data_IF_487017084551
#
_entry.id   IF_487017084551
#
_cell.length_a   1.000
_cell.length_b   1.000
_cell.length_c   1.000
_cell.angle_alpha   90.00
_cell.angle_beta   90.00
_cell.angle_gamma   90.00
#
_symmetry.space_group_name_H-M   'P 1'
#
loop_
_entity.id
_entity.type
_entity.pdbx_description
1 polymer ?
#
# COMPACT_ATOMS: atom_id res chain seq x y z
N UNK A 1 17.87 57.73 -16.27
CA UNK A 1 17.59 56.66 -15.05
C UNK A 1 15.86 56.46 -15.17
N UNK A 2 15.45 55.46 -15.41
CA UNK A 2 15.08 54.27 -15.43
C UNK A 2 15.01 53.11 -16.03
N UNK A 3 15.46 52.30 -17.00
CA UNK A 3 15.33 51.05 -17.64
C UNK A 3 14.11 50.45 -17.06
N UNK A 4 13.01 50.27 -17.50
CA UNK A 4 11.71 48.82 -17.48
C UNK A 4 12.36 47.81 -18.27
N UNK A 5 13.22 46.82 -17.44
CA UNK A 5 12.78 45.60 -17.78
C UNK A 5 11.74 44.67 -18.07
N UNK A 6 11.70 44.26 -19.51
CA UNK A 6 10.63 43.58 -19.69
C UNK A 6 11.29 41.98 -19.11
N UNK A 7 10.53 41.50 -18.16
CA UNK A 7 10.50 40.28 -17.62
C UNK A 7 10.03 39.19 -18.51
N UNK A 8 10.94 38.77 -19.90
CA UNK A 8 10.65 37.56 -20.87
C UNK A 8 10.76 36.89 -19.74
N UNK A 9 9.40 35.72 -19.61
CA UNK A 9 9.38 33.91 -18.51
C UNK A 9 9.66 33.33 -20.07
N UNK A 10 10.36 32.93 -20.22
CA UNK A 10 11.43 32.36 -20.85
C UNK A 10 11.03 30.75 -20.17
N UNK A 11 9.50 30.16 -20.32
CA UNK A 11 8.88 29.27 -20.05
C UNK A 11 9.92 27.98 -20.99
N UNK A 12 11.09 27.97 -20.46
CA UNK A 12 12.25 26.89 -20.56
C UNK A 12 11.33 25.24 -20.24
N UNK A 13 11.57 24.55 -21.38
CA UNK A 13 11.18 23.52 -21.56
C UNK A 13 11.99 22.66 -20.52
N UNK A 14 11.45 22.39 -19.41
CA UNK A 14 11.60 21.58 -18.33
C UNK A 14 11.56 20.08 -19.34
N UNK A 15 12.57 19.52 -19.81
CA UNK A 15 12.39 18.24 -20.44
C UNK A 15 12.44 17.41 -19.12
N UNK A 16 11.54 16.90 -19.16
CA UNK A 16 11.22 15.49 -18.27
C UNK A 16 11.95 14.35 -19.31
N UNK A 17 12.52 14.76 -20.33
CA UNK A 17 13.07 13.46 -21.59
C UNK A 17 14.25 13.01 -19.69
N UNK A 18 13.26 12.06 -18.95
CA UNK A 18 14.14 12.21 -17.67
C UNK A 18 13.28 10.79 -16.75
N UNK A 19 12.23 9.96 -17.21
CA UNK A 19 12.01 8.75 -16.67
C UNK A 19 12.51 7.07 -17.41
N UNK A 20 14.13 7.79 -17.02
CA UNK A 20 15.03 6.61 -17.34
C UNK A 20 16.06 6.40 -16.01
N UNK A 21 15.19 6.43 -15.08
CA UNK A 21 16.04 5.87 -13.52
C UNK A 21 15.31 5.82 -12.27
N UNK A 22 14.90 3.82 -12.49
CA UNK A 22 13.97 3.54 -11.20
C UNK A 22 12.90 3.71 -11.18
N UNK A 23 12.22 2.88 -11.82
CA UNK A 23 11.18 2.30 -11.88
C UNK A 23 11.09 1.21 -11.25
N UNK A 24 10.66 0.75 -10.02
CA UNK A 24 11.10 -0.26 -8.81
C UNK A 24 10.34 -1.47 -8.82
N UNK A 25 9.17 -1.22 -8.87
CA UNK A 25 8.11 -2.49 -8.41
C UNK A 25 7.87 -3.02 -9.42
N UNK A 26 8.15 -4.23 -10.07
CA UNK A 26 7.57 -5.06 -11.31
C UNK A 26 6.26 -5.04 -11.65
N UNK A 27 5.40 -5.19 -12.28
CA UNK A 27 4.40 -5.98 -12.20
C UNK A 27 4.24 -7.11 -11.83
N UNK A 28 3.24 -7.49 -11.24
CA UNK A 28 3.24 -9.30 -10.74
C UNK A 28 2.86 -9.75 -9.59
N UNK A 29 2.89 -10.89 -9.14
CA UNK A 29 1.89 -11.48 -7.87
C UNK A 29 2.46 -11.51 -6.96
N UNK A 30 1.81 -10.78 -5.74
CA UNK A 30 3.23 -11.10 -4.56
C UNK A 30 2.26 -11.50 -3.27
N UNK A 31 2.78 -12.43 -2.89
CA UNK A 31 1.95 -12.96 -1.70
C UNK A 31 2.18 -12.05 -0.58
N UNK A 32 1.41 -12.08 0.13
CA UNK A 32 1.44 -10.96 1.27
C UNK A 32 1.33 -12.18 3.06
N UNK A 33 1.79 -11.96 3.62
CA UNK A 33 2.29 -12.25 4.98
C UNK A 33 2.10 -11.10 5.62
N UNK A 34 1.41 -11.51 7.01
CA UNK A 34 1.02 -10.64 7.71
C UNK A 34 1.77 -10.73 9.37
N UNK A 35 1.89 -9.60 10.07
CA UNK A 35 2.49 -10.00 10.90
C UNK A 35 1.74 -8.72 12.13
N UNK A 36 1.33 -9.35 13.06
CA UNK A 36 0.91 -8.41 14.47
C UNK A 36 2.23 -7.34 14.75
N UNK A 37 1.89 -5.69 15.11
CA UNK A 37 2.66 -4.90 15.49
C UNK A 37 2.15 -4.45 16.84
N UNK A 38 0.93 -4.01 17.05
CA UNK A 38 0.43 -3.07 17.92
C UNK A 38 -1.61 -2.47 17.65
N UNK A 39 -2.39 -2.98 18.55
CA UNK A 39 -3.56 -3.23 18.49
C UNK A 39 -4.25 -3.82 19.91
N UNK A 40 -5.29 -3.53 19.89
CA UNK A 40 -6.48 -3.86 20.94
C UNK A 40 -7.76 -5.03 20.51
N UNK A 41 -7.38 -5.85 19.73
CA UNK A 41 -7.82 -6.69 18.92
C UNK A 41 -7.69 -7.58 19.77
N UNK A 42 -8.73 -9.19 20.14
CA UNK A 42 -8.89 -9.83 20.70
C UNK A 42 -7.54 -10.98 20.53
N UNK A 43 -6.93 -11.67 21.19
CA UNK A 43 -5.78 -12.57 21.10
C UNK A 43 -6.16 -13.57 19.82
N UNK A 44 -7.46 -14.01 19.73
CA UNK A 44 -7.80 -15.02 18.63
C UNK A 44 -8.55 -14.34 17.15
N UNK A 45 -8.47 -13.52 17.20
CA UNK A 45 -8.47 -12.56 16.14
C UNK A 45 -7.37 -11.99 15.69
N UNK A 46 -6.24 -11.90 16.30
CA UNK A 46 -4.32 -11.31 15.93
C UNK A 46 -4.42 -12.82 15.79
N UNK A 47 -3.79 -13.96 16.22
CA UNK A 47 -3.47 -14.64 15.57
C UNK A 47 -4.17 -16.04 14.65
N UNK A 48 -5.34 -15.74 13.95
CA UNK A 48 -5.94 -15.66 12.46
C UNK A 48 -5.72 -15.27 12.08
N UNK A 49 -5.78 -13.64 12.50
CA UNK A 49 -4.77 -12.84 11.43
C UNK A 49 -3.26 -12.96 10.58
N UNK A 50 -2.59 -13.17 11.72
CA UNK A 50 -1.25 -13.66 11.29
C UNK A 50 -0.85 -14.68 11.01
N UNK A 51 -1.89 -15.90 11.34
CA UNK A 51 -1.85 -17.12 10.26
C UNK A 51 -2.73 -16.53 8.95
N UNK A 52 -3.45 -15.56 8.34
CA UNK A 52 -3.54 -15.27 7.35
C UNK A 52 -2.38 -14.88 6.50
N UNK A 53 -2.63 -15.38 4.91
CA UNK A 53 -1.96 -14.68 3.51
C UNK A 53 -2.08 -14.91 2.22
N UNK A 54 -2.89 -14.09 1.57
CA UNK A 54 -3.73 -13.43 0.43
C UNK A 54 -2.25 -13.07 -0.47
N UNK A 55 -2.96 -13.39 -1.78
CA UNK A 55 -2.61 -13.00 -3.07
C UNK A 55 -2.91 -11.74 -3.31
N UNK A 56 -1.90 -10.77 -3.93
CA UNK A 56 -2.72 -9.54 -4.81
C UNK A 56 -1.88 -10.01 -6.25
N UNK A 57 -2.41 -9.11 -6.84
CA UNK A 57 -1.95 -8.45 -8.65
C UNK A 57 -1.15 -7.44 -8.28
N UNK A 58 -0.42 -6.65 -8.87
CA UNK A 58 -0.18 -5.62 -9.49
C UNK A 58 0.23 -5.44 -10.65
N UNK A 59 -0.60 -4.75 -11.76
CA UNK A 59 -0.85 -4.88 -12.85
C UNK A 59 -0.03 -3.99 -13.41
N UNK A 60 0.48 -4.11 -14.19
CA UNK A 60 1.79 -3.10 -15.08
C UNK A 60 1.23 -1.50 -14.94
N UNK A 61 0.11 -1.22 -15.33
CA UNK A 61 0.08 0.36 -15.38
C UNK A 61 -0.29 0.63 -14.26
N UNK A 62 -0.27 0.14 -12.93
CA UNK A 62 0.24 0.61 -11.50
C UNK A 62 1.68 0.48 -11.24
N UNK A 63 2.14 -0.03 -12.02
CA UNK A 63 3.66 -0.23 -11.33
C UNK A 63 4.38 0.89 -10.96
N UNK A 64 5.01 0.88 -10.36
CA UNK A 64 6.46 2.43 -9.60
C UNK A 64 4.93 3.50 -9.09
N UNK A 65 3.67 2.87 -8.31
CA UNK A 65 2.89 3.89 -7.87
C UNK A 65 3.31 2.98 -6.53
N UNK A 66 2.71 4.18 -5.42
CA UNK A 66 2.50 3.77 -3.81
C UNK A 66 1.53 2.59 -3.99
N UNK A 67 1.89 1.36 -3.31
CA UNK A 67 0.48 0.02 -3.35
C UNK A 67 -0.21 0.61 -2.42
N UNK A 68 -1.90 0.63 -2.45
CA UNK A 68 -2.91 0.95 -1.43
C UNK A 68 -3.54 0.00 -2.28
N UNK A 69 -4.19 -1.10 -0.95
CA UNK A 69 -5.57 -1.65 -1.39
C UNK A 69 -6.11 -1.62 0.06
N UNK A 70 -7.41 -1.63 -0.04
CA UNK A 70 -8.39 -1.54 0.86
C UNK A 70 -9.14 -3.01 0.34
N UNK A 71 -9.19 -4.07 1.55
CA UNK A 71 -10.18 -5.26 1.35
C UNK A 71 -11.48 -5.36 2.69
N UNK A 72 -12.12 -5.39 2.41
CA UNK A 72 -13.27 -5.15 3.34
C UNK A 72 -14.40 -6.44 3.09
N UNK A 73 -14.65 -6.65 4.25
CA UNK A 73 -15.71 -8.21 4.00
C UNK A 73 -16.68 -7.51 5.52
N UNK A 74 -18.30 -7.93 5.02
CA UNK A 74 -19.00 -7.97 5.78
C UNK A 74 -19.19 -9.11 6.25
N UNK A 75 -19.53 -9.55 8.16
CA UNK A 75 -19.39 -10.66 8.41
C UNK A 75 -20.12 -10.33 9.44
N UNK A 76 -21.90 -11.35 9.42
CA UNK A 76 -22.90 -11.25 9.88
C UNK A 76 -23.53 -9.85 10.97
N UNK A 77 -22.74 -9.31 11.73
CA UNK A 77 -23.18 -7.81 12.20
C UNK A 77 -21.94 -7.20 11.98
N UNK A 78 -20.82 -7.42 11.82
CA UNK A 78 -19.35 -6.91 11.89
C UNK A 78 -18.85 -6.53 10.51
N UNK A 79 -18.42 -5.11 10.22
CA UNK A 79 -17.88 -5.35 9.47
C UNK A 79 -16.00 -4.87 9.65
N UNK A 80 -15.40 -5.85 8.43
CA UNK A 80 -14.16 -6.16 8.48
C UNK A 80 -13.72 -5.12 7.00
N UNK A 81 -12.69 -4.66 7.47
CA UNK A 81 -11.67 -3.39 6.97
C UNK A 81 -10.52 -3.53 6.74
N UNK A 82 -9.41 -3.75 6.02
CA UNK A 82 -7.99 -4.10 5.72
C UNK A 82 -7.41 -3.02 4.74
N UNK A 83 -6.81 -1.96 5.27
CA UNK A 83 -6.58 -1.20 4.80
C UNK A 83 -4.88 -1.36 4.59
N UNK A 84 -4.16 -1.71 3.29
CA UNK A 84 -2.62 -2.21 3.19
C UNK A 84 -2.43 -0.85 2.35
N UNK A 85 -0.83 -0.85 2.83
CA UNK A 85 -0.14 0.56 1.90
C UNK A 85 1.55 -0.15 2.20
N UNK A 86 1.73 -0.04 1.25
CA UNK A 86 3.58 -0.55 0.96
C UNK A 86 4.28 0.18 -0.41
N UNK A 87 5.41 0.99 0.08
CA UNK A 87 6.51 1.51 -0.40
C UNK A 87 7.06 0.56 -1.71
N UNK A 88 7.04 1.20 -2.77
CA UNK A 88 7.69 0.50 -3.97
C UNK A 88 9.36 1.10 -4.09
N UNK A 89 10.12 -0.41 -4.61
CA UNK A 89 11.38 -0.29 -5.04
C UNK A 89 11.91 -1.32 -5.52
N UNK A 90 13.27 -0.99 -6.58
CA UNK A 90 13.73 -2.29 -7.95
C UNK A 90 13.82 -3.74 -7.03
N UNK A 91 13.90 -3.72 -5.93
CA UNK A 91 13.34 -5.19 -5.41
C UNK A 91 12.19 -5.91 -4.84
N UNK A 92 11.18 -5.40 -5.35
CA UNK A 92 9.46 -5.14 -5.04
C UNK A 92 8.79 -4.06 -4.12
N UNK A 93 8.18 -4.61 -3.59
CA UNK A 93 7.17 -4.07 -2.56
C UNK A 93 7.89 -3.84 -0.84
N UNK A 94 8.33 -3.24 -0.29
CA UNK A 94 8.74 -2.32 1.27
C UNK A 94 7.98 -1.94 2.06
N UNK A 95 8.11 -2.08 3.04
CA UNK A 95 8.09 -1.56 4.05
C UNK A 95 6.47 -1.39 4.42
N UNK A 96 5.58 -2.60 4.17
CA UNK A 96 4.01 -2.83 4.03
C UNK A 96 3.60 -2.65 5.40
N UNK A 97 2.32 -2.16 5.36
CA UNK A 97 1.78 -1.81 6.57
C UNK A 97 0.27 -1.89 6.44
N UNK A 98 -0.60 -2.25 7.48
CA UNK A 98 -1.92 -2.03 7.43
C UNK A 98 -2.43 -1.95 8.76
N UNK A 99 -3.91 -1.41 8.40
CA UNK A 99 -4.58 -1.18 9.69
C UNK A 99 -6.14 -1.97 9.43
N UNK A 100 -6.04 -3.04 10.55
CA UNK A 100 -7.35 -3.81 10.40
C UNK A 100 -7.98 -3.32 11.37
N UNK A 101 -9.33 -3.08 11.18
CA UNK A 101 -10.55 -2.62 11.61
C UNK A 101 -11.85 -3.26 11.79
N UNK A 102 -12.24 -3.67 12.83
CA UNK A 102 -13.44 -4.51 13.07
C UNK A 102 -14.55 -3.59 13.88
N UNK A 103 -16.06 -3.55 13.17
CA UNK A 103 -16.68 -2.72 13.41
C UNK A 103 -18.03 -3.52 13.81
N UNK A 104 -18.35 -3.91 14.97
CA UNK A 104 -19.65 -4.68 15.19
C UNK A 104 -20.82 -3.73 15.76
N UNK A 105 -22.04 -3.85 15.05
CA UNK A 105 -23.37 -3.80 15.88
C UNK A 105 -23.46 -3.98 16.94
N UNK A 106 -23.26 -3.54 18.08
CA UNK A 106 -23.19 -3.46 19.08
C UNK A 106 -21.92 -3.51 20.79
N UNK A 107 -20.81 -2.71 19.97
CA UNK A 107 -19.91 -1.96 20.24
C UNK A 107 -18.74 -2.96 20.91
N UNK A 108 -18.22 -4.38 19.97
CA UNK A 108 -17.12 -4.81 20.14
C UNK A 108 -16.62 -4.10 18.24
N UNK A 109 -15.69 -3.10 18.95
CA UNK A 109 -14.87 -2.73 17.79
C UNK A 109 -13.14 -2.89 18.45
N UNK A 110 -12.57 -2.93 17.06
CA UNK A 110 -10.71 -3.21 17.45
C UNK A 110 -10.35 -2.42 16.17
N UNK A 111 -8.86 -2.22 16.74
CA UNK A 111 -8.13 -2.00 15.23
C UNK A 111 -6.49 -2.25 16.06
N UNK A 112 -6.41 -2.72 14.71
CA UNK A 112 -4.84 -3.49 14.89
C UNK A 112 -4.16 -3.29 13.57
N UNK A 113 -2.77 -2.91 13.82
CA UNK A 113 -2.52 -2.42 12.94
C UNK A 113 -0.95 -3.18 12.96
N UNK A 114 -0.53 -3.88 11.69
CA UNK A 114 0.25 -5.06 11.17
C UNK A 114 1.26 -4.43 10.22
N UNK A 115 2.73 -5.24 10.21
CA UNK A 115 3.67 -5.22 9.05
C UNK A 115 3.02 -6.47 7.67
N UNK A 116 3.06 -6.02 6.33
CA UNK A 116 3.04 -7.06 5.72
C UNK A 116 4.40 -7.17 4.86
N UNK A 117 4.66 -8.90 5.15
CA UNK A 117 6.03 -8.91 4.06
C UNK A 117 5.30 -9.34 3.01
N UNK A 118 5.89 -8.97 2.25
CA UNK A 118 5.60 -9.01 0.37
C UNK A 118 6.60 -9.87 -0.29
N UNK A 119 6.23 -10.96 -0.89
CA UNK A 119 7.01 -12.08 -1.65
C UNK A 119 6.60 -12.06 -2.91
N UNK A 120 7.41 -12.09 -3.63
CA UNK A 120 7.32 -12.07 -5.33
C UNK A 120 6.78 -13.33 -5.33
N UNK A 121 5.83 -13.71 -6.38
CA UNK A 121 5.71 -15.09 -7.11
C UNK A 121 6.30 -15.07 -8.45
N UNK A 122 6.88 -16.66 -8.47
CA UNK A 122 6.80 -16.45 -10.13
C UNK A 122 5.69 -16.17 -10.78
N UNK A 123 5.82 -15.62 -12.30
CA UNK A 123 4.82 -15.39 -13.38
C UNK A 123 4.12 -16.89 -14.03
N UNK A 124 2.75 -17.23 -13.73
CA UNK A 124 2.63 -18.38 -14.43
C UNK A 124 2.86 -18.55 -16.00
#
# INVERSE_FOLDING_TARGET
MRAFILLAIAVSGLGLQGCKEKCEVPAGTYQMAFKSLAGDCPKETVTQFEEFSDTVEIPAERACQKFVTNIATDVETCRISMDISADASNQGLKDGQGVFTMLCDGGAQCRQTFGVDFKKLPAK
#
